data_IF_975256152854
#
_entry.id   IF_975256152854
#
_cell.length_a   1.000
_cell.length_b   1.000
_cell.length_c   1.000
_cell.angle_alpha   90.00
_cell.angle_beta   90.00
_cell.angle_gamma   90.00
#
_symmetry.space_group_name_H-M   'P 1'
#
loop_
_entity.id
_entity.type
_entity.pdbx_description
1 polymer ?
#
# COMPACT_ATOMS: atom_id res chain seq x y z
N UNK A 1 -1.06 16.62 -7.58
CA UNK A 1 -0.36 17.02 -6.50
C UNK A 1 -0.66 18.19 -6.11
N UNK A 2 0.26 19.20 -6.68
CA UNK A 2 0.22 20.59 -6.53
C UNK A 2 -1.16 21.20 -6.37
N UNK A 3 -2.21 21.24 -7.05
CA UNK A 3 -3.77 21.56 -6.68
C UNK A 3 -4.14 20.78 -5.62
N UNK A 4 -3.95 19.84 -5.22
CA UNK A 4 -4.49 18.77 -4.25
C UNK A 4 -3.74 19.80 -2.78
N UNK A 5 -2.52 19.36 -2.78
CA UNK A 5 -2.25 20.27 -1.71
C UNK A 5 -2.62 21.94 -1.58
N UNK A 6 -2.81 22.72 -2.45
CA UNK A 6 -3.56 24.33 -2.53
C UNK A 6 -4.40 24.12 -2.16
N UNK A 7 -5.29 23.00 -2.61
CA UNK A 7 -7.04 22.83 -1.95
C UNK A 7 -6.96 23.07 -0.46
N UNK A 8 -6.04 21.46 0.06
CA UNK A 8 -6.04 21.19 1.15
C UNK A 8 -5.51 22.65 2.29
N UNK A 9 -4.72 23.47 1.59
CA UNK A 9 -3.93 24.40 2.22
C UNK A 9 -5.15 25.58 2.86
N UNK A 10 -6.46 25.80 1.51
CA UNK A 10 -7.02 26.79 1.71
C UNK A 10 -8.24 26.69 2.64
N UNK A 11 -8.14 25.23 2.99
CA UNK A 11 -8.90 24.53 3.72
C UNK A 11 -8.83 24.98 5.24
N UNK A 12 -7.14 25.40 5.33
CA UNK A 12 -6.49 26.24 6.71
C UNK A 12 -5.95 24.03 7.14
N UNK A 13 -5.58 23.33 6.15
CA UNK A 13 -4.94 21.88 6.75
C UNK A 13 -3.11 21.38 6.10
N UNK A 14 -2.83 21.23 6.57
CA UNK A 14 -1.72 20.23 5.89
C UNK A 14 -1.60 19.03 6.16
N UNK A 15 -1.44 18.32 4.98
CA UNK A 15 -1.34 16.66 5.22
C UNK A 15 -0.01 16.21 5.39
N UNK A 16 0.35 15.53 6.60
CA UNK A 16 1.35 14.95 6.84
C UNK A 16 1.45 13.31 6.81
N UNK A 17 2.56 12.82 6.28
CA UNK A 17 2.53 11.72 5.32
C UNK A 17 3.75 10.46 5.90
N UNK A 18 3.61 9.61 6.62
CA UNK A 18 4.63 8.52 6.87
C UNK A 18 4.08 7.81 5.70
N UNK A 19 5.83 6.95 5.13
CA UNK A 19 5.62 5.86 4.24
C UNK A 19 6.16 5.09 4.70
N UNK A 20 5.68 3.40 4.57
CA UNK A 20 6.75 2.40 5.18
C UNK A 20 6.92 1.78 3.68
N UNK A 21 7.59 1.39 2.69
CA UNK A 21 7.76 1.16 1.68
C UNK A 21 8.84 -0.11 1.55
N UNK A 22 8.05 -1.18 1.38
CA UNK A 22 8.89 -2.54 1.50
C UNK A 22 9.68 -2.68 0.72
N UNK A 23 10.02 -3.64 0.46
CA UNK A 23 10.93 -3.97 -1.05
C UNK A 23 12.01 -5.24 -0.69
N UNK A 24 11.84 -6.25 -1.57
CA UNK A 24 12.83 -7.31 -1.75
C UNK A 24 14.19 -7.37 -2.48
N UNK A 25 15.19 -7.73 -1.92
CA UNK A 25 16.06 -8.00 -2.58
C UNK A 25 15.93 -9.60 -3.02
N UNK A 26 16.30 -9.33 -4.47
CA UNK A 26 16.21 -10.58 -5.06
C UNK A 26 17.42 -10.73 -6.39
N UNK A 27 18.19 -11.75 -6.42
CA UNK A 27 18.85 -12.61 -8.03
C UNK A 27 18.35 -13.00 -8.89
N UNK A 28 18.48 -12.78 -10.10
CA UNK A 28 18.15 -13.14 -11.35
C UNK A 28 19.55 -14.34 -11.78
N UNK A 29 18.49 -15.68 -11.68
CA UNK A 29 19.16 -16.67 -12.13
C UNK A 29 19.60 -17.06 -13.74
N UNK A 30 20.59 -17.72 -14.53
CA UNK A 30 21.09 -18.17 -15.75
C UNK A 30 20.01 -18.07 -16.29
N UNK A 31 18.74 -19.05 -15.93
CA UNK A 31 17.32 -19.19 -16.54
C UNK A 31 16.46 -18.40 -17.10
N UNK A 32 16.98 -17.12 -16.05
CA UNK A 32 15.99 -15.72 -15.90
C UNK A 32 15.03 -15.65 -14.87
N UNK A 33 15.21 -16.57 -13.75
CA UNK A 33 13.99 -16.35 -12.97
C UNK A 33 14.48 -16.01 -11.44
N UNK A 34 14.00 -15.45 -11.07
CA UNK A 34 14.74 -14.70 -9.79
C UNK A 34 14.43 -15.57 -8.29
N UNK A 35 15.26 -15.45 -7.41
CA UNK A 35 15.38 -16.02 -6.22
C UNK A 35 15.23 -15.24 -4.98
N UNK A 36 14.79 -15.02 -4.15
CA UNK A 36 15.67 -13.70 -3.04
C UNK A 36 16.54 -13.74 -3.14
N UNK A 37 17.01 -12.71 -2.35
CA UNK A 37 18.77 -12.94 -2.41
C UNK A 37 19.01 -13.11 -0.37
N UNK A 38 20.17 -14.32 -0.76
CA UNK A 38 20.80 -15.41 0.52
C UNK A 38 21.94 -15.36 0.39
N UNK A 39 22.84 -14.73 0.44
CA UNK A 39 24.31 -14.49 -0.01
C UNK A 39 25.12 -15.60 0.68
N UNK A 40 24.79 -15.92 1.97
CA UNK A 40 25.14 -16.88 2.93
C UNK A 40 24.72 -18.41 2.03
N UNK A 41 23.54 -18.44 1.67
CA UNK A 41 22.86 -20.10 1.33
C UNK A 41 22.37 -20.54 2.24
N UNK A 42 22.23 -19.86 3.26
CA UNK A 42 21.70 -20.77 4.79
C UNK A 42 19.82 -20.41 5.40
N UNK A 43 19.22 -19.21 4.55
CA UNK A 43 18.23 -18.73 4.80
C UNK A 43 16.93 -20.06 4.92
N UNK A 44 16.75 -20.88 5.74
CA UNK A 44 15.93 -22.01 5.39
C UNK A 44 14.45 -21.67 6.05
N UNK A 45 14.03 -20.42 6.49
CA UNK A 45 13.00 -20.18 7.43
C UNK A 45 11.81 -19.48 6.43
N UNK A 46 10.64 -20.22 6.23
CA UNK A 46 9.52 -19.88 5.57
C UNK A 46 8.82 -19.13 5.65
N UNK A 47 9.22 -18.19 7.08
CA UNK A 47 8.39 -17.08 7.11
C UNK A 47 9.75 -15.93 8.20
N UNK A 48 10.81 -15.70 8.13
CA UNK A 48 11.74 -14.87 8.66
C UNK A 48 11.08 -13.17 9.41
N UNK A 49 10.11 -12.95 9.71
CA UNK A 49 9.72 -12.10 9.98
C UNK A 49 10.17 -11.41 11.49
N UNK A 50 11.12 -10.58 11.77
CA UNK A 50 12.04 -9.71 12.84
C UNK A 50 12.83 -10.98 12.90
N UNK A 51 13.24 -11.95 12.28
CA UNK A 51 14.42 -12.93 12.75
C UNK A 51 15.83 -11.79 12.61
N UNK A 52 16.34 -11.81 12.82
CA UNK A 52 18.06 -11.16 13.14
C UNK A 52 18.65 -12.07 12.38
N UNK A 53 18.88 -13.73 12.16
CA UNK A 53 19.84 -14.01 11.45
C UNK A 53 19.36 -13.88 9.73
N UNK A 54 18.75 -14.14 9.31
CA UNK A 54 17.87 -13.76 8.07
C UNK A 54 18.37 -12.29 7.65
N UNK A 55 18.41 -11.19 8.29
CA UNK A 55 18.70 -9.98 8.61
C UNK A 55 20.15 -9.71 8.24
N UNK A 56 20.77 -10.92 8.94
CA UNK A 56 22.33 -10.72 9.13
C UNK A 56 22.92 -11.28 7.62
N UNK A 57 22.64 -11.52 6.66
CA UNK A 57 22.81 -11.54 5.59
C UNK A 57 23.02 -10.28 4.42
N UNK A 58 22.16 -9.31 5.05
CA UNK A 58 21.95 -8.24 4.31
C UNK A 58 22.04 -6.92 4.95
N UNK A 59 22.79 -7.10 6.15
CA UNK A 59 23.25 -5.70 6.68
C UNK A 59 24.08 -5.09 6.34
N UNK A 60 24.73 -5.60 5.46
CA UNK A 60 25.57 -4.76 4.28
C UNK A 60 25.04 -3.35 3.91
N UNK A 61 23.90 -4.06 3.24
CA UNK A 61 23.10 -2.86 2.33
C UNK A 61 21.83 -2.62 3.07
N UNK A 62 21.40 -3.00 4.20
CA UNK A 62 20.33 -1.81 5.17
C UNK A 62 21.42 -1.05 5.46
N UNK A 63 22.20 -0.90 6.29
CA UNK A 63 23.42 -0.13 6.72
C UNK A 63 23.19 0.73 6.15
N UNK A 64 23.90 0.63 4.73
CA UNK A 64 23.99 1.64 3.59
C UNK A 64 22.85 2.91 3.42
N UNK A 65 21.80 1.97 3.12
CA UNK A 65 20.79 2.77 3.40
C UNK A 65 20.63 3.79 4.49
N UNK A 66 20.32 3.40 5.47
CA UNK A 66 20.18 3.88 7.11
C UNK A 66 21.38 5.28 6.99
N UNK A 67 21.91 4.83 6.63
CA UNK A 67 23.69 5.90 7.07
C UNK A 67 23.17 6.89 6.03
N UNK A 68 22.59 6.51 4.65
CA UNK A 68 22.17 7.42 3.40
C UNK A 68 21.23 8.63 4.03
N UNK A 69 20.01 7.63 4.53
CA UNK A 69 18.81 8.47 5.12
C UNK A 69 19.10 9.41 6.12
N UNK A 70 19.94 8.82 6.81
CA UNK A 70 20.42 9.77 7.78
C UNK A 70 21.37 11.02 7.39
N UNK A 71 21.88 11.23 6.18
CA UNK A 71 23.05 12.21 5.96
C UNK A 71 22.07 13.01 5.07
N UNK A 72 20.98 12.52 4.63
CA UNK A 72 19.58 13.22 4.15
C UNK A 72 18.95 13.83 5.13
N UNK A 73 19.23 13.95 6.24
CA UNK A 73 18.14 14.39 7.40
C UNK A 73 17.15 13.97 7.34
N UNK A 74 16.61 12.13 7.15
CA UNK A 74 15.65 11.64 6.63
C UNK A 74 14.92 11.50 8.73
N UNK A 75 16.21 11.05 9.09
CA UNK A 75 15.81 10.73 10.70
C UNK A 75 14.93 9.12 10.85
N UNK A 76 16.02 8.31 9.99
CA UNK A 76 15.59 6.62 10.16
C UNK A 76 15.30 6.21 11.60
N UNK A 77 14.32 5.17 12.04
CA UNK A 77 14.54 5.16 12.91
C UNK A 77 13.96 3.48 13.52
N UNK A 78 13.56 2.75 12.09
CA UNK A 78 13.35 1.06 12.05
C UNK A 78 13.79 0.85 10.51
N UNK A 79 14.75 -0.70 10.60
CA UNK A 79 14.67 -1.62 10.28
C UNK A 79 14.05 -2.86 10.02
N UNK A 80 13.29 -2.95 9.20
CA UNK A 80 12.89 -4.87 9.73
C UNK A 80 12.77 -5.54 8.15
N UNK A 81 12.73 -6.75 8.76
CA UNK A 81 12.54 -7.89 8.23
C UNK A 81 11.53 -8.71 8.07
N UNK A 82 10.92 -8.41 6.70
CA UNK A 82 9.45 -8.54 6.71
C UNK A 82 9.06 -10.15 6.96
N UNK A 83 8.23 -10.82 6.17
CA UNK A 83 7.35 -11.85 6.43
C UNK A 83 8.26 -13.14 5.65
N UNK A 84 8.94 -12.00 3.75
CA UNK A 84 9.21 -13.04 2.92
C UNK A 84 10.85 -12.97 2.79
N UNK A 85 11.22 -13.87 2.87
CA UNK A 85 12.89 -14.28 2.65
C UNK A 85 13.25 -13.06 2.04
N UNK A 86 14.27 -12.26 2.30
CA UNK A 86 15.05 -11.07 1.39
C UNK A 86 13.88 -9.75 1.49
N UNK A 87 12.97 -9.42 2.45
CA UNK A 87 11.91 -8.96 2.13
C UNK A 87 12.28 -7.39 3.39
N UNK A 88 12.46 -6.65 3.20
CA UNK A 88 13.16 -5.77 4.46
C UNK A 88 12.27 -4.51 3.94
N UNK A 89 11.47 -3.40 5.20
CA UNK A 89 11.05 -2.34 5.15
C UNK A 89 12.22 -1.37 5.86
N UNK A 90 12.02 0.12 5.58
CA UNK A 90 13.16 0.60 6.46
C UNK A 90 12.55 2.29 6.28
N UNK A 91 12.28 2.60 7.85
CA UNK A 91 11.32 3.37 8.18
C UNK A 91 12.03 4.79 8.58
N UNK A 92 11.46 5.73 7.93
CA UNK A 92 11.56 7.54 8.49
C UNK A 92 10.69 8.38 9.16
N UNK A 93 11.33 9.43 9.49
CA UNK A 93 10.53 10.33 10.14
C UNK A 93 8.84 10.98 9.08
N UNK A 94 7.90 10.81 9.82
CA UNK A 94 7.00 11.58 8.48
C UNK A 94 7.31 12.87 7.78
N UNK A 95 6.80 13.59 6.81
CA UNK A 95 6.65 15.16 6.70
C UNK A 95 5.70 15.54 5.94
N UNK A 96 5.52 16.36 5.23
CA UNK A 96 4.40 16.88 4.40
C UNK A 96 4.46 15.69 3.31
N UNK A 97 2.92 15.57 3.07
CA UNK A 97 2.50 14.99 1.50
C UNK A 97 3.35 14.62 0.48
N UNK A 98 3.87 16.13 0.25
CA UNK A 98 4.79 16.49 -1.46
C UNK A 98 5.99 16.35 -0.50
N UNK A 99 6.47 16.23 0.23
CA UNK A 99 8.02 16.13 0.66
C UNK A 99 7.86 14.13 0.57
N UNK A 100 6.89 13.60 1.33
CA UNK A 100 6.96 12.35 1.54
C UNK A 100 7.21 11.60 -0.30
N UNK A 101 6.31 11.80 -1.36
CA UNK A 101 6.12 11.50 -2.22
C UNK A 101 7.51 11.90 -2.82
N UNK A 102 8.24 12.60 -2.97
CA UNK A 102 9.58 12.93 -3.74
C UNK A 102 10.26 11.77 -2.80
N UNK A 103 10.74 11.77 -1.19
CA UNK A 103 11.66 10.80 -0.80
C UNK A 103 10.95 9.36 -1.38
N UNK A 104 9.73 8.78 -1.23
CA UNK A 104 9.31 7.81 -1.85
C UNK A 104 9.73 7.45 -3.07
N UNK A 105 9.60 8.09 -3.94
CA UNK A 105 10.28 8.45 -5.19
C UNK A 105 12.14 8.08 -5.19
N UNK A 106 12.65 9.01 -4.09
CA UNK A 106 14.02 8.74 -4.86
C UNK A 106 14.30 7.30 -3.62
N UNK A 107 13.78 7.47 -2.72
CA UNK A 107 14.08 6.09 -2.06
C UNK A 107 14.31 4.65 -3.01
N UNK A 108 13.11 4.81 -3.65
CA UNK A 108 13.13 3.66 -5.03
C UNK A 108 14.07 3.67 -5.72
N UNK A 109 14.49 4.77 -6.13
CA UNK A 109 15.74 4.98 -6.70
C UNK A 109 16.73 4.69 -5.96
N UNK A 110 17.08 5.09 -5.06
CA UNK A 110 18.18 4.75 -3.97
C UNK A 110 18.69 3.65 -3.86
N UNK A 111 17.38 2.29 -3.72
CA UNK A 111 17.76 1.24 -2.75
C UNK A 111 18.43 0.08 -4.15
N UNK A 112 17.32 0.47 -5.62
CA UNK A 112 17.80 0.11 -6.53
C UNK A 112 19.05 0.19 -6.85
N UNK A 113 19.68 1.31 -6.82
CA UNK A 113 21.27 1.76 -7.27
C UNK A 113 21.94 1.02 -5.65
N UNK A 114 21.93 1.29 -4.85
CA UNK A 114 22.30 0.45 -3.70
C UNK A 114 22.93 -1.49 -3.86
N UNK A 115 21.82 -1.59 -4.33
CA UNK A 115 21.55 -3.37 -4.48
C UNK A 115 22.51 -3.68 -5.31
N UNK A 116 22.73 -3.01 -6.30
CA UNK A 116 23.60 -3.66 -7.27
C UNK A 116 25.31 -3.42 -6.72
N UNK A 117 25.58 -2.72 -6.11
CA UNK A 117 26.63 -3.11 -5.01
C UNK A 117 27.05 -4.12 -4.00
N UNK A 118 25.80 -4.79 -3.80
CA UNK A 118 25.74 -6.35 -3.27
C UNK A 118 25.25 -7.70 -3.93
N UNK A 119 25.89 -7.07 -5.46
CA UNK A 119 25.20 -8.08 -6.47
C UNK A 119 23.64 -8.05 -6.05
N UNK A 120 22.51 -7.69 -5.75
CA UNK A 120 21.42 -7.78 -5.77
C UNK A 120 20.79 -6.61 -6.42
N UNK A 121 19.63 -7.18 -6.98
CA UNK A 121 18.16 -6.46 -7.57
C UNK A 121 17.48 -6.28 -6.31
N UNK A 122 17.19 -4.71 -5.74
CA UNK A 122 15.92 -4.23 -5.33
C UNK A 122 14.44 -4.01 -6.20
N UNK A 123 13.65 -4.78 -5.37
CA UNK A 123 12.40 -4.81 -6.21
C UNK A 123 11.34 -4.34 -5.24
N UNK A 124 10.59 -3.31 -5.81
CA UNK A 124 9.20 -2.96 -5.57
C UNK A 124 7.80 -3.30 -6.19
N UNK A 125 8.25 -4.32 -6.81
CA UNK A 125 7.23 -5.20 -7.06
C UNK A 125 6.06 -5.59 -6.18
N UNK A 126 4.98 -5.49 -6.47
CA UNK A 126 4.16 -6.16 -5.13
C UNK A 126 3.78 -7.39 -4.88
N UNK A 127 4.27 -8.37 -5.66
CA UNK A 127 3.92 -9.36 -5.59
C UNK A 127 4.86 -9.97 -6.57
N UNK A 128 6.14 -10.61 -6.03
CA UNK A 128 7.44 -10.97 -6.60
C UNK A 128 7.25 -12.50 -6.89
N UNK A 129 6.78 -13.32 -6.01
CA UNK A 129 6.79 -14.58 -5.60
C UNK A 129 5.74 -15.23 -5.51
N UNK A 130 4.93 -15.65 -6.03
CA UNK A 130 3.79 -16.22 -5.32
C UNK A 130 3.44 -17.12 -4.56
N UNK A 131 4.26 -17.64 -3.67
CA UNK A 131 4.17 -18.50 -2.01
C UNK A 131 5.08 -17.27 -1.20
N UNK A 132 5.45 -16.31 -1.32
CA UNK A 132 6.02 -15.37 -0.44
C UNK A 132 5.06 -14.02 -0.29
N UNK A 133 5.08 -13.29 0.90
CA UNK A 133 4.34 -12.27 1.08
C UNK A 133 4.39 -11.33 0.20
N UNK A 134 3.51 -10.43 -0.23
CA UNK A 134 3.84 -9.36 -0.93
C UNK A 134 4.21 -8.00 -0.59
N UNK A 135 4.26 -7.00 -1.51
CA UNK A 135 5.61 -5.65 -0.60
C UNK A 135 4.51 -4.51 -0.81
N UNK A 136 3.96 -3.85 0.60
CA UNK A 136 3.25 -2.55 0.26
C UNK A 136 4.23 -1.38 0.45
N UNK A 137 3.38 -0.17 0.03
CA UNK A 137 3.80 1.00 0.95
C UNK A 137 3.08 1.84 1.11
N UNK A 138 2.86 1.29 2.95
CA UNK A 138 1.57 1.82 3.59
C UNK A 138 1.56 3.37 3.97
N UNK A 139 0.35 4.27 3.81
CA UNK A 139 0.79 5.71 3.98
C UNK A 139 -0.04 6.19 5.46
N UNK A 140 0.95 6.37 6.53
CA UNK A 140 0.36 6.96 7.59
C UNK A 140 0.04 8.09 7.43
N UNK A 141 -0.92 8.61 7.66
CA UNK A 141 -2.10 10.17 7.42
C UNK A 141 -2.29 10.67 8.64
N UNK A 142 -2.22 11.87 8.67
CA UNK A 142 -2.61 12.90 9.51
C UNK A 142 -3.50 14.08 8.72
N UNK A 143 -3.73 15.10 9.44
CA UNK A 143 -4.16 16.07 9.00
C UNK A 143 -3.33 17.11 10.45
N UNK A 144 -3.00 18.22 10.03
CA UNK A 144 -2.13 19.23 10.49
C UNK A 144 -2.91 20.72 10.76
N UNK A 145 -2.82 21.59 11.71
CA UNK A 145 -3.35 22.89 11.28
C UNK A 145 -1.55 23.38 10.55
N UNK A 146 -1.67 24.69 9.41
CA UNK A 146 -0.54 25.36 9.06
C UNK A 146 0.46 25.18 9.37
N UNK A 147 0.23 25.47 10.75
CA UNK A 147 1.93 25.89 11.79
C UNK A 147 2.21 24.57 11.99
N UNK A 148 1.80 23.43 11.88
CA UNK A 148 2.29 22.06 12.16
C UNK A 148 2.27 21.87 13.63
N UNK A 149 1.78 22.55 14.57
CA UNK A 149 1.84 22.44 15.82
C UNK A 149 0.96 21.40 16.26
N UNK A 150 -0.64 21.74 15.66
CA UNK A 150 -1.83 20.95 15.87
C UNK A 150 -1.89 19.58 15.41
N UNK A 151 -2.26 18.41 15.80
CA UNK A 151 -2.40 17.09 14.75
C UNK A 151 -4.42 17.19 14.92
N UNK A 152 -5.02 17.52 14.22
CA UNK A 152 -6.54 17.97 13.97
C UNK A 152 -6.99 16.53 13.71
N UNK A 153 -6.50 15.55 13.72
CA UNK A 153 -6.84 13.90 13.56
C UNK A 153 -6.91 13.51 15.40
N UNK A 154 -6.47 14.43 15.97
CA UNK A 154 -6.38 13.51 17.45
C UNK A 154 -7.43 14.41 18.39
N UNK A 155 -8.38 13.23 18.71
CA UNK A 155 -9.19 13.33 19.93
C UNK A 155 -9.43 12.33 21.17
N UNK A 156 -8.45 12.69 22.35
CA UNK A 156 -8.02 11.99 23.54
C UNK A 156 -9.84 11.64 24.33
N UNK A 157 -10.88 11.84 23.49
CA UNK A 157 -12.01 12.23 23.86
C UNK A 157 -13.03 11.05 23.18
N UNK A 158 -12.63 10.48 22.22
CA UNK A 158 -13.29 9.82 20.68
C UNK A 158 -14.23 8.57 21.49
N UNK A 159 -15.44 8.72 21.45
CA UNK A 159 -16.01 7.54 21.70
C UNK A 159 -16.15 6.54 20.77
N UNK A 160 -15.64 6.32 19.73
CA UNK A 160 -15.46 5.34 19.31
C UNK A 160 -13.85 4.73 20.05
N UNK A 161 -13.11 5.45 20.56
CA UNK A 161 -12.01 4.30 21.18
C UNK A 161 -10.92 4.55 20.17
N UNK A 162 -10.87 5.27 18.90
CA UNK A 162 -9.72 4.91 18.18
C UNK A 162 -9.06 6.10 18.76
N UNK A 163 -9.15 7.21 19.32
CA UNK A 163 -8.39 8.30 19.42
C UNK A 163 -8.76 9.05 18.17
N UNK A 164 -9.55 9.24 17.67
CA UNK A 164 -9.48 10.04 16.09
C UNK A 164 -10.51 11.00 16.38
N UNK A 165 -10.32 12.13 16.06
CA UNK A 165 -11.42 13.38 15.74
C UNK A 165 -12.32 13.30 14.80
N UNK A 166 -13.88 13.86 14.85
CA UNK A 166 -14.89 13.99 13.83
C UNK A 166 -13.79 14.20 12.49
N UNK A 167 -13.22 14.72 12.46
CA UNK A 167 -12.47 15.46 11.12
C UNK A 167 -11.76 14.38 10.21
N UNK A 168 -11.09 13.62 11.72
CA UNK A 168 -10.51 12.21 10.49
C UNK A 168 -11.61 11.16 10.56
N UNK A 169 -12.42 11.14 11.36
CA UNK A 169 -13.61 10.38 10.47
C UNK A 169 -14.30 10.68 9.30
N UNK A 170 -14.60 11.79 9.02
CA UNK A 170 -15.02 12.72 7.64
C UNK A 170 -13.94 12.22 6.83
N UNK A 171 -12.87 12.51 7.25
CA UNK A 171 -11.62 12.34 6.24
C UNK A 171 -11.43 11.03 5.64
N UNK A 172 -11.73 9.96 6.24
CA UNK A 172 -11.47 8.56 6.77
C UNK A 172 -12.71 7.83 5.66
N UNK A 173 -13.86 8.09 6.08
CA UNK A 173 -15.57 8.36 5.37
C UNK A 173 -15.43 8.62 3.80
N UNK A 174 -14.64 10.01 3.60
CA UNK A 174 -14.41 10.03 1.89
C UNK A 174 -13.18 8.77 1.37
N UNK A 175 -12.14 8.66 2.35
CA UNK A 175 -11.01 7.58 1.31
C UNK A 175 -12.22 6.05 1.72
N UNK A 176 -13.27 5.98 2.58
CA UNK A 176 -14.01 4.37 2.28
C UNK A 176 -15.04 4.52 0.82
N UNK A 177 -15.69 5.86 1.04
CA UNK A 177 -16.62 5.73 -0.38
C UNK A 177 -15.80 5.58 -1.35
N UNK A 178 -14.77 6.27 -1.37
CA UNK A 178 -14.08 6.35 -2.78
C UNK A 178 -13.08 4.99 -3.23
N UNK A 179 -12.83 4.16 -1.99
CA UNK A 179 -11.96 3.31 -2.09
C UNK A 179 -11.80 1.91 -3.13
N UNK A 180 -13.11 1.55 -3.93
CA UNK A 180 -12.73 1.18 -5.06
C UNK A 180 -12.03 1.53 -6.65
N UNK A 181 -12.39 2.93 -6.42
CA UNK A 181 -11.84 3.65 -7.56
C UNK A 181 -10.30 4.17 -6.86
N UNK A 182 -10.11 4.53 -5.78
CA UNK A 182 -8.44 4.80 -5.07
C UNK A 182 -7.56 3.83 -5.42
N UNK A 183 -8.10 2.64 -5.39
CA UNK A 183 -7.57 1.21 -5.48
C UNK A 183 -6.71 1.08 -6.73
N UNK A 184 -7.62 1.37 -8.22
CA UNK A 184 -6.74 1.91 -8.87
C UNK A 184 -5.72 2.54 -9.50
N UNK A 185 -5.69 4.01 -8.71
CA UNK A 185 -4.19 4.75 -8.56
C UNK A 185 -3.20 4.18 -7.59
N UNK A 186 -3.85 3.39 -6.32
CA UNK A 186 -2.59 2.98 -5.65
C UNK A 186 -2.09 1.80 -5.31
N UNK A 187 -2.76 1.21 -6.85
CA UNK A 187 -2.00 -0.31 -7.23
C UNK A 187 -2.59 -0.51 -8.68
N UNK A 188 -1.81 0.08 -8.91
CA UNK A 188 -2.11 0.68 -10.64
C UNK A 188 -1.42 -0.24 -11.53
N UNK A 189 -1.10 -1.90 -11.43
CA UNK A 189 -0.75 -2.99 -11.76
C UNK A 189 -1.65 -4.16 -11.59
N UNK A 190 -1.49 -4.70 -12.79
CA UNK A 190 -2.19 -6.29 -12.67
C UNK A 190 -0.86 -7.04 -11.67
N UNK A 191 -0.15 -6.95 -11.42
CA UNK A 191 0.47 -7.66 -10.20
C UNK A 191 0.15 -7.11 -8.62
N UNK A 192 -0.52 -5.83 -8.65
CA UNK A 192 -1.30 -5.64 -7.46
C UNK A 192 -1.89 -6.65 -6.59
N UNK A 193 -2.90 -6.64 -7.50
CA UNK A 193 -4.39 -7.80 -7.77
C UNK A 193 -3.59 -9.27 -7.38
N UNK A 194 -2.37 -9.64 -7.34
CA UNK A 194 -2.16 -10.75 -6.95
C UNK A 194 -1.65 -10.71 -5.56
N UNK A 195 -1.03 -9.63 -4.87
CA UNK A 195 -0.91 -8.54 -3.79
C UNK A 195 -2.44 -9.01 -2.95
N UNK A 196 -3.54 -8.36 -3.71
CA UNK A 196 -4.23 -8.07 -2.97
C UNK A 196 -5.45 -8.98 -2.73
N UNK A 197 -5.19 -10.00 -3.02
CA UNK A 197 -6.18 -10.87 -3.57
C UNK A 197 -6.87 -12.09 -2.40
N UNK A 198 -7.98 -12.12 -2.44
CA UNK A 198 -8.87 -12.84 -1.41
C UNK A 198 -9.51 -13.85 -1.39
N UNK A 199 -9.15 -14.59 -2.70
CA UNK A 199 -9.66 -15.61 -3.30
C UNK A 199 -9.37 -16.87 -2.37
N UNK A 200 -8.44 -16.67 -2.07
CA UNK A 200 -7.72 -18.33 -0.77
C UNK A 200 -8.95 -17.89 0.21
N UNK A 201 -8.73 -16.53 0.62
CA UNK A 201 -9.70 -17.09 2.28
C UNK A 201 -11.27 -17.23 1.94
N UNK A 202 -11.85 -16.79 0.86
CA UNK A 202 -13.36 -16.79 0.95
C UNK A 202 -13.42 -18.51 0.24
N UNK A 203 -12.38 -19.43 -0.76
CA UNK A 203 -12.33 -20.61 -0.42
C UNK A 203 -11.73 -21.54 0.09
N UNK A 204 -11.31 -21.38 1.10
CA UNK A 204 -10.37 -22.17 2.18
C UNK A 204 -9.15 -22.25 1.77
N UNK A 205 -8.66 -21.86 0.44
CA UNK A 205 -7.20 -22.18 0.37
C UNK A 205 -6.71 -21.34 1.42
N UNK A 206 -5.35 -22.04 1.86
CA UNK A 206 -4.43 -21.26 2.86
C UNK A 206 -3.39 -21.11 2.42
N UNK A 207 -3.17 -19.55 1.44
CA UNK A 207 -1.73 -19.51 1.18
C UNK A 207 -0.94 -19.16 1.89
N UNK A 208 -1.36 -19.27 3.52
CA UNK A 208 -0.59 -18.75 4.42
C UNK A 208 -0.02 -17.44 4.72
N UNK A 209 -0.63 -15.88 4.07
CA UNK A 209 0.33 -15.21 3.42
C UNK A 209 -0.53 -14.08 3.79
N UNK A 210 -0.79 -13.53 4.37
CA UNK A 210 -0.84 -11.90 4.34
C UNK A 210 -1.53 -11.27 5.05
N UNK A 211 -1.02 -10.00 5.69
CA UNK A 211 -2.14 -9.24 6.05
C UNK A 211 -2.73 -8.18 4.84
N UNK A 212 -3.70 -8.88 4.31
CA UNK A 212 -3.51 -8.12 2.84
C UNK A 212 -4.91 -7.50 3.65
N UNK A 213 -5.06 -6.30 2.74
CA UNK A 213 -6.41 -4.89 3.01
C UNK A 213 -7.55 -5.04 1.48
N UNK A 214 -8.17 -6.67 2.00
CA UNK A 214 -8.42 -6.63 0.51
C UNK A 214 -10.27 -6.42 1.12
N UNK A 215 -10.46 -6.09 2.52
CA UNK A 215 -11.95 -5.83 3.07
C UNK A 215 -11.65 -4.41 3.43
N UNK A 216 -12.91 -3.49 2.09
CA UNK A 216 -12.78 -2.18 2.37
C UNK A 216 -13.32 -1.90 4.24
N UNK A 217 -12.51 -1.60 4.82
CA UNK A 217 -12.57 -1.46 6.27
C UNK A 217 -11.92 -0.45 7.53
N UNK A 218 -12.17 -0.34 8.19
CA UNK A 218 -11.56 0.14 9.66
C UNK A 218 -11.64 -0.19 11.11
N UNK A 219 -10.35 -0.06 11.81
CA UNK A 219 -10.42 -0.76 12.67
C UNK A 219 -9.07 -0.60 13.57
N UNK A 220 -9.30 -0.95 14.96
CA UNK A 220 -7.75 -1.00 16.02
C UNK A 220 -6.53 -1.39 15.06
N UNK A 221 -5.82 -1.36 15.87
CA UNK A 221 -4.08 -1.76 15.64
C UNK A 221 -4.21 -3.17 14.90
N UNK A 222 -4.99 -3.35 14.08
CA UNK A 222 -5.22 -4.63 13.26
C UNK A 222 -4.83 -4.41 11.80
N UNK A 223 -3.90 -5.29 11.77
CA UNK A 223 -3.37 -5.67 10.26
C UNK A 223 -3.95 -6.16 8.86
N UNK A 224 -5.39 -6.61 9.53
CA UNK A 224 -6.45 -7.22 8.49
C UNK A 224 -6.86 -6.15 7.95
N UNK A 225 -7.20 -4.50 8.35
CA UNK A 225 -7.76 -3.75 8.21
C UNK A 225 -7.20 -3.13 6.75
N UNK A 226 -8.23 -2.34 5.78
CA UNK A 226 -7.59 -1.34 4.76
C UNK A 226 -7.29 -0.11 5.23
N UNK A 227 -7.92 0.33 6.85
CA UNK A 227 -7.41 1.45 7.29
C UNK A 227 -7.34 1.34 8.58
N UNK A 228 -6.11 0.80 8.98
CA UNK A 228 -5.87 0.89 10.41
C UNK A 228 -5.52 2.00 11.38
N UNK A 229 -5.70 2.01 12.44
CA UNK A 229 -5.31 3.32 13.48
C UNK A 229 -4.53 2.50 14.57
N UNK A 230 -2.99 2.58 14.55
CA UNK A 230 -2.10 2.16 15.15
C UNK A 230 -1.58 2.55 16.87
N UNK A 231 -2.18 4.48 16.42
CA UNK A 231 -2.53 5.07 17.91
C UNK A 231 -3.18 6.44 17.36
N UNK A 232 -3.63 6.91 18.28
CA UNK A 232 -4.57 8.40 18.33
C UNK A 232 -3.76 8.81 17.45
N UNK A 233 -4.94 9.45 16.77
CA UNK A 233 -4.74 10.89 15.53
C UNK A 233 -3.82 10.64 14.62
N UNK A 234 -4.01 9.42 13.96
CA UNK A 234 -3.40 8.92 12.24
C UNK A 234 -4.21 7.91 12.11
N UNK A 235 -4.00 7.27 11.26
CA UNK A 235 -4.73 5.93 10.21
C UNK A 235 -3.51 5.64 9.59
N UNK A 236 -3.04 4.29 9.36
CA UNK A 236 -2.45 4.24 8.09
C UNK A 236 -3.75 3.03 7.00
N UNK A 237 -3.24 3.73 6.05
CA UNK A 237 -4.00 2.79 4.59
C UNK A 237 -2.89 1.63 4.25
N UNK A 238 -3.53 0.90 4.18
CA UNK A 238 -2.31 -0.43 3.99
C UNK A 238 -2.75 -1.27 2.41
N UNK A 239 -3.20 -0.53 1.64
CA UNK A 239 -3.94 -0.03 0.54
C UNK A 239 -2.82 -0.24 -0.31
N UNK A 240 -2.08 0.36 -0.10
CA UNK A 240 -1.23 1.32 -1.19
C UNK A 240 0.35 0.46 -1.36
N UNK A 241 0.37 0.22 -2.60
CA UNK A 241 1.16 -0.92 -3.31
C UNK A 241 2.61 -0.30 -3.29
N UNK A 242 3.99 -0.85 -3.63
CA UNK A 242 4.94 -0.66 -3.83
C UNK A 242 5.25 -0.04 -5.83
N UNK A 243 4.40 -0.23 -6.35
CA UNK A 243 3.79 0.24 -7.74
C UNK A 243 3.21 1.29 -7.51
N UNK A 244 2.86 2.20 -6.69
CA UNK A 244 2.30 3.50 -6.90
C UNK A 244 3.18 4.51 -7.19
N UNK A 245 2.51 5.42 -8.15
CA UNK A 245 3.30 6.95 -8.03
C UNK A 245 2.66 7.50 -6.88
N UNK A 246 3.87 7.77 -5.97
CA UNK A 246 3.72 8.78 -4.69
C UNK A 246 2.76 10.14 -4.91
N UNK A 247 3.07 10.74 -6.00
CA UNK A 247 2.58 12.00 -6.29
C UNK A 247 1.14 11.64 -6.88
N UNK A 248 0.73 10.81 -7.74
CA UNK A 248 -0.76 10.66 -7.76
C UNK A 248 -1.56 9.86 -6.47
N UNK A 249 -0.96 9.07 -5.86
CA UNK A 249 -1.75 8.39 -4.88
C UNK A 249 -1.99 9.97 -3.59
N UNK A 250 -0.94 10.35 -3.21
CA UNK A 250 -1.45 11.51 -1.95
C UNK A 250 -2.28 12.37 -2.78
N UNK A 251 -2.28 12.78 -4.11
CA UNK A 251 -3.23 13.55 -4.52
C UNK A 251 -4.56 12.91 -4.50
N UNK A 252 -4.64 11.85 -4.41
CA UNK A 252 -6.24 11.12 -4.69
C UNK A 252 -6.27 11.01 -3.18
N UNK A 253 -5.44 10.62 -2.28
CA UNK A 253 -5.75 10.57 -0.90
C UNK A 253 -6.58 11.86 -0.35
N UNK A 254 -5.72 12.88 -0.30
CA UNK A 254 -6.39 14.31 -0.33
C UNK A 254 -7.38 14.65 -0.92
N UNK A 255 -7.85 14.06 -2.34
CA UNK A 255 -9.00 14.92 -3.01
C UNK A 255 -10.07 13.79 -2.28
N UNK A 256 -9.98 12.83 -2.00
CA UNK A 256 -11.30 11.69 -1.28
C UNK A 256 -11.11 12.57 -0.15
N UNK A 257 -10.51 12.31 1.01
CA UNK A 257 -10.45 12.72 2.26
C UNK A 257 -11.10 14.20 2.04
N UNK A 258 -11.11 15.25 1.41
CA UNK A 258 -11.30 16.32 1.33
C UNK A 258 -12.97 16.38 1.24
N UNK A 259 -13.45 15.69 0.09
CA UNK A 259 -14.71 15.31 -0.35
C UNK A 259 -15.41 14.76 1.21
N UNK A 260 -15.02 13.43 1.71
CA UNK A 260 -16.26 13.04 3.01
C UNK A 260 -15.72 13.97 3.79
N UNK A 261 -14.75 15.06 4.18
CA UNK A 261 -15.04 16.29 5.03
C UNK A 261 -16.31 17.12 4.58
N UNK A 262 -16.02 17.50 3.85
CA UNK A 262 -17.63 18.43 2.68
C UNK A 262 -18.26 18.07 2.97
N UNK A 263 -18.86 16.63 2.55
CA UNK A 263 -20.08 15.54 2.49
C UNK A 263 -20.32 15.21 4.06
N UNK A 264 -19.42 15.32 4.95
CA UNK A 264 -19.57 14.92 6.37
C UNK A 264 -19.72 13.62 6.54
N UNK A 265 -19.30 12.98 5.65
CA UNK A 265 -19.13 11.23 5.67
C UNK A 265 -18.81 10.63 6.77
N UNK A 266 -19.74 9.66 7.50
CA UNK A 266 -19.39 8.95 8.36
C UNK A 266 -19.10 7.37 7.79
N UNK A 267 -17.75 6.58 8.07
CA UNK A 267 -16.72 5.75 7.52
C UNK A 267 -17.59 4.41 8.02
N UNK A 268 -18.90 4.52 9.49
CA UNK A 268 -19.70 3.51 10.02
C UNK A 268 -19.07 3.16 11.30
N UNK A 269 -19.54 2.23 11.56
CA UNK A 269 -18.65 1.63 13.05
C UNK A 269 -17.28 0.75 12.60
N UNK A 270 -16.43 0.87 13.38
CA UNK A 270 -14.95 0.57 13.90
C UNK A 270 -15.40 -1.25 13.58
N UNK A 271 -14.23 -2.16 12.83
CA UNK A 271 -14.23 -3.13 13.25
C UNK A 271 -13.04 -3.63 14.31
N UNK A 272 -13.46 -3.18 15.47
CA UNK A 272 -12.01 -3.60 17.10
C UNK A 272 -11.70 -5.07 17.34
N UNK A 273 -11.53 -5.32 16.95
CA UNK A 273 -10.44 -7.11 17.74
C UNK A 273 -11.62 -7.53 16.61
N UNK A 274 -11.61 -7.64 15.30
CA UNK A 274 -12.14 -7.94 14.53
C UNK A 274 -10.68 -8.56 13.70
N UNK A 275 -10.80 -10.05 13.51
CA UNK A 275 -10.16 -10.38 12.04
C UNK A 275 -10.73 -10.28 10.84
N UNK A 276 -10.34 -9.87 10.22
CA UNK A 276 -11.49 -9.71 9.13
C UNK A 276 -11.38 -10.75 7.68
N UNK A 277 -10.05 -11.35 7.93
CA UNK A 277 -9.67 -12.77 7.32
C UNK A 277 -10.81 -13.70 7.94
N UNK A 278 -11.44 -13.85 8.81
CA UNK A 278 -12.75 -14.53 9.18
C UNK A 278 -14.21 -14.31 8.94
N UNK A 279 -14.14 -13.49 8.18
CA UNK A 279 -15.23 -13.29 7.43
C UNK A 279 -16.02 -14.21 6.36
N UNK A 280 -17.24 -14.77 6.15
CA UNK A 280 -17.39 -15.50 5.58
C UNK A 280 -18.11 -14.47 3.82
N UNK A 281 -18.53 -15.74 3.03
CA UNK A 281 -18.73 -15.55 1.69
C UNK A 281 -20.31 -14.86 1.85
N UNK A 282 -21.02 -14.80 2.49
CA UNK A 282 -22.54 -14.81 3.27
C UNK A 282 -22.38 -13.61 3.54
N UNK A 283 -21.11 -13.04 4.35
CA UNK A 283 -21.04 -11.61 5.48
C UNK A 283 -21.09 -10.77 4.33
N UNK A 284 -20.05 -11.03 3.38
CA UNK A 284 -19.16 -10.26 2.11
C UNK A 284 -20.78 -9.49 1.14
N UNK A 285 -21.43 -11.10 0.94
CA UNK A 285 -22.45 -10.49 -0.51
C UNK A 285 -23.48 -9.89 0.80
N UNK A 286 -23.57 -10.08 1.79
CA UNK A 286 -24.76 -9.13 2.32
C UNK A 286 -24.51 -7.78 2.35
N UNK A 287 -23.36 -7.13 2.11
CA UNK A 287 -23.12 -5.82 2.13
C UNK A 287 -22.46 -5.51 3.50
N UNK A 288 -22.15 -6.12 4.11
CA UNK A 288 -21.71 -5.76 5.79
C UNK A 288 -19.93 -5.05 5.42
N UNK A 289 -19.36 -5.62 4.44
CA UNK A 289 -18.35 -5.20 4.18
C UNK A 289 -17.85 -5.02 2.39
N UNK A 290 -17.38 -4.02 2.36
CA UNK A 290 -17.07 -4.21 0.56
C UNK A 290 -15.95 -4.65 0.42
N UNK A 291 -15.58 -5.21 -0.83
CA UNK A 291 -14.44 -5.68 -1.39
C UNK A 291 -13.70 -4.51 -2.42
N UNK A 292 -12.34 -4.49 -2.04
CA UNK A 292 -11.68 -3.52 -2.86
C UNK A 292 -11.67 -4.56 -4.59
N UNK A 293 -11.54 -3.37 -5.36
CA UNK A 293 -11.22 -4.45 -7.40
C UNK A 293 -10.63 -5.84 -6.61
N UNK A 294 -10.82 -6.88 -7.49
CA UNK A 294 -10.23 -7.86 -7.43
C UNK A 294 -9.26 -8.22 -8.64
N UNK A 295 -9.33 -6.88 -9.64
CA UNK A 295 -8.37 -7.08 -10.87
C UNK A 295 -7.79 -5.77 -10.87
N UNK A 296 -7.01 -6.06 -12.20
CA UNK A 296 -7.08 -4.34 -12.66
C UNK A 296 -8.14 -3.58 -13.72
N UNK A 297 -8.75 -4.94 -14.05
CA UNK A 297 -9.89 -4.75 -15.13
C UNK A 297 -10.95 -4.01 -14.47
N UNK A 298 -11.08 -4.84 -13.27
CA UNK A 298 -12.29 -4.20 -12.15
C UNK A 298 -11.95 -2.78 -11.67
N UNK A 299 -10.74 -2.63 -11.69
CA UNK A 299 -10.17 -1.17 -10.82
C UNK A 299 -10.73 0.11 -12.05
N UNK A 300 -10.08 -0.40 -13.11
CA UNK A 300 -10.29 0.29 -13.82
C UNK A 300 -12.10 0.72 -14.21
N UNK A 301 -12.67 -0.06 -14.36
CA UNK A 301 -14.50 0.59 -14.11
C UNK A 301 -14.59 1.33 -13.02
N UNK A 302 -14.06 0.79 -12.11
CA UNK A 302 -14.36 1.73 -10.59
C UNK A 302 -14.05 3.16 -10.69
N UNK A 303 -12.51 3.09 -11.28
CA UNK A 303 -12.05 4.82 -11.40
C UNK A 303 -13.05 5.87 -12.41
N UNK A 304 -13.13 4.62 -13.50
CA UNK A 304 -14.31 5.93 -14.76
C UNK A 304 -15.44 5.92 -13.87
N UNK A 305 -16.00 5.09 -13.14
CA UNK A 305 -17.41 5.56 -12.37
C UNK A 305 -17.28 6.93 -11.42
N UNK A 306 -15.97 7.07 -10.79
CA UNK A 306 -15.70 7.97 -9.68
C UNK A 306 -15.17 9.41 -10.17
N UNK A 307 -15.96 10.07 -10.34
CA UNK A 307 -15.66 11.75 -10.78
C UNK A 307 -14.29 12.57 -9.67
N UNK A 308 -14.89 12.51 -8.29
CA UNK A 308 -13.94 12.47 -7.41
C UNK A 308 -12.51 12.21 -7.51
N UNK A 309 -12.04 10.87 -7.55
CA UNK A 309 -10.63 10.72 -8.14
C UNK A 309 -10.31 10.82 -9.56
N UNK A 310 -11.20 10.81 -10.49
CA UNK A 310 -10.91 11.06 -12.14
C UNK A 310 -10.03 12.59 -11.25
N UNK A 311 -10.79 13.50 -10.83
CA UNK A 311 -10.64 15.42 -10.35
C UNK A 311 -9.59 15.36 -9.95
N UNK A 312 -9.06 14.06 -9.15
CA UNK A 312 -7.68 14.24 -8.60
C UNK A 312 -5.94 14.47 -9.08
N UNK A 313 -6.60 13.60 -10.65
CA UNK A 313 -5.75 13.50 -11.51
C UNK A 313 -6.09 14.65 -12.69
N UNK A 314 -7.19 15.23 -12.76
CA UNK A 314 -7.26 16.20 -13.75
C UNK A 314 -8.22 15.39 -15.27
N UNK A 315 -9.05 16.24 -15.82
CA UNK A 315 -9.18 15.31 -17.35
C UNK A 315 -8.07 15.04 -17.75
N UNK A 316 -7.33 15.63 -18.30
CA UNK A 316 -5.78 15.08 -19.30
C UNK A 316 -5.35 13.74 -18.72
N UNK A 317 -5.03 13.83 -17.59
CA UNK A 317 -4.15 13.22 -16.74
C UNK A 317 -4.67 11.77 -16.68
N UNK A 318 -6.15 11.78 -16.31
CA UNK A 318 -7.32 10.59 -16.20
C UNK A 318 -7.22 10.01 -17.80
N UNK A 319 -7.59 10.56 -18.78
CA UNK A 319 -7.64 10.31 -19.97
C UNK A 319 -6.66 9.30 -20.46
N UNK A 320 -5.15 10.12 -19.93
CA UNK A 320 -3.92 8.93 -20.33
C UNK A 320 -3.63 7.90 -19.25
N UNK A 321 -4.10 8.32 -17.77
CA UNK A 321 -3.98 6.99 -17.37
C UNK A 321 -5.09 5.62 -17.66
N UNK A 322 -6.31 6.10 -17.90
CA UNK A 322 -7.12 5.13 -18.18
C UNK A 322 -6.43 4.18 -19.67
N UNK A 323 -5.80 5.32 -20.91
CA UNK A 323 -5.39 4.19 -21.77
C UNK A 323 -4.07 3.58 -21.86
N UNK A 324 -3.14 4.22 -20.79
CA UNK A 324 -1.85 3.07 -20.38
C UNK A 324 -2.40 1.91 -19.95
N UNK A 325 -3.45 2.17 -18.13
CA UNK A 325 -4.03 1.02 -17.35
C UNK A 325 -4.75 0.18 -18.61
N UNK A 326 -5.72 0.36 -19.24
CA UNK A 326 -6.18 -0.54 -20.45
C UNK A 326 -5.20 -1.00 -21.41
N UNK A 327 -4.38 -0.87 -21.80
CA UNK A 327 -3.76 -1.60 -22.75
C UNK A 327 -2.64 -2.49 -21.48
N UNK A 328 -2.10 -2.02 -20.66
CA UNK A 328 -1.23 -3.06 -19.43
C UNK A 328 -2.49 -4.24 -19.33
N UNK A 329 -4.02 -3.53 -18.92
CA UNK A 329 -4.58 -5.07 -18.86
C UNK A 329 -4.94 -6.13 -19.61
N UNK A 330 -4.69 -5.62 -21.51
CA UNK A 330 -5.37 -6.34 -22.49
C UNK A 330 -4.14 -6.99 -22.84
N UNK A 331 -2.72 -6.30 -22.49
CA UNK A 331 -1.77 -7.67 -22.91
C UNK A 331 -1.38 -8.15 -21.65
N UNK A 332 -1.75 -8.53 -20.63
CA UNK A 332 -1.84 -9.36 -19.44
C UNK A 332 -2.84 -10.60 -19.87
N UNK A 333 -3.79 -10.36 -20.44
CA UNK A 333 -4.95 -10.70 -20.38
C UNK A 333 -4.54 -11.63 -21.41
N UNK A 334 -4.33 -11.17 -22.37
CA UNK A 334 -3.70 -12.03 -23.69
C UNK A 334 -2.37 -12.51 -23.60
N UNK A 335 -1.75 -12.59 -23.05
CA UNK A 335 -0.46 -13.64 -22.39
C UNK A 335 -0.85 -14.78 -22.02
N UNK A 336 -0.64 -16.06 -22.89
CA UNK A 336 -0.07 -17.12 -22.33
C UNK A 336 0.70 -17.87 -21.67
N UNK A 337 0.02 -17.79 -20.23
CA UNK A 337 1.25 -18.12 -18.94
C UNK A 337 1.41 -20.00 -19.52
N UNK A 338 2.98 -19.70 -18.92
CA UNK A 338 2.92 -21.58 -17.95
C UNK A 338 2.20 -21.54 -17.09
N UNK A 339 1.31 -21.51 -16.39
CA UNK A 339 0.05 -22.23 -15.94
C UNK A 339 -0.81 -22.75 -16.61
N UNK A 340 -1.37 -21.80 -17.89
CA UNK A 340 -2.06 -22.10 -18.64
C UNK A 340 -2.03 -23.79 -19.38
N UNK A 341 -0.22 -23.32 -19.91
CA UNK A 341 0.41 -24.20 -20.76
C UNK A 341 -0.07 -25.65 -20.17
N UNK A 342 0.93 -25.85 -18.78
CA UNK A 342 0.74 -27.05 -17.92
C UNK A 342 -0.62 -27.26 -17.44
N UNK A 343 -1.80 -26.66 -17.78
CA UNK A 343 -3.11 -27.04 -17.08
C UNK A 343 -3.73 -27.50 -18.45
N UNK A 344 -3.49 -26.83 -19.38
CA UNK A 344 -4.60 -27.07 -20.51
C UNK A 344 -3.96 -28.08 -21.65
N UNK A 345 -2.93 -27.72 -21.77
CA UNK A 345 -2.24 -28.13 -23.31
C UNK A 345 -2.67 -29.68 -23.51
N UNK A 346 -2.80 -31.12 -22.77
CA UNK A 346 -3.70 -32.08 -23.06
C UNK A 346 -4.81 -32.44 -22.74
N UNK A 347 -5.60 -31.22 -21.98
CA UNK A 347 -6.64 -31.40 -21.32
C UNK A 347 -7.95 -31.55 -22.41
N UNK A 348 -7.98 -31.04 -23.13
CA UNK A 348 -8.88 -31.09 -24.48
C UNK A 348 -8.44 -31.94 -25.83
#
# INVERSE_FOLDING_TARGET
MRRATAELARQGYVMMVGAEAEHFLVRRREDGRIVPFDPDGVDTMEKPCYDFKSLAGSMGYLRTLVTYLDQLGWEPYASDHEDGTAQFEINWKYADALTTADRVTFFKMMTSQVAKRFGAIATHMPKPFAHLTGSGTHFHISLWDPARRRNLFLDEKDPRGLGLSGLAYHFLGGLIDHARALTAVVAPTVNDYKRLSVGEFLTGATSGFTWTPAFISYGDNNRTQMFRVPEPGRFECRLVSGSVNPYLGMAAFITAGLDGVRRQLDPGEPNVRKNMYTLTLDEVKRGKVGLIPQSLAEAITCFEEDAVIQQALGPELSEEFLKVKRQEWVRYHNTVTDWEIARYLTLF
#
